data_IF_984902223090
#
_entry.id   IF_984902223090
#
_cell.length_a   1.000
_cell.length_b   1.000
_cell.length_c   1.000
_cell.angle_alpha   90.00
_cell.angle_beta   90.00
_cell.angle_gamma   90.00
#
_symmetry.space_group_name_H-M   'P 1'
#
loop_
_entity.id
_entity.type
_entity.pdbx_description
1 polymer ?
#
# COMPACT_ATOMS: atom_id res chain seq x y z
N UNK A 1 -8.76 29.13 -11.75
CA UNK A 1 -8.92 27.92 -11.42
C UNK A 1 -7.96 27.12 -11.19
N UNK A 2 -7.34 26.34 -9.88
CA UNK A 2 -6.25 25.20 -10.22
C UNK A 2 -6.62 24.71 -11.74
N UNK A 3 -5.81 23.82 -12.20
CA UNK A 3 -6.06 22.99 -13.26
C UNK A 3 -6.41 21.75 -11.91
N UNK A 4 -7.36 20.49 -12.85
CA UNK A 4 -8.03 19.84 -12.08
C UNK A 4 -6.71 18.59 -11.90
N UNK A 5 -6.38 17.83 -10.83
CA UNK A 5 -5.56 16.82 -10.78
C UNK A 5 -6.12 15.40 -11.50
N UNK A 6 -5.12 14.92 -11.95
CA UNK A 6 -5.68 13.64 -12.96
C UNK A 6 -6.10 12.30 -11.67
N UNK A 7 -6.76 12.10 -11.41
CA UNK A 7 -6.68 10.56 -10.16
C UNK A 7 -7.02 9.71 -10.82
N UNK A 8 -5.64 8.71 -10.89
CA UNK A 8 -5.92 6.88 -11.16
C UNK A 8 -6.22 6.32 -10.45
N UNK A 9 -7.08 6.01 -10.49
CA UNK A 9 -7.17 4.13 -10.02
C UNK A 9 -7.06 3.01 -10.59
N UNK A 10 -5.80 2.83 -9.98
CA UNK A 10 -5.04 1.36 -9.91
C UNK A 10 -5.67 -0.10 -9.80
N UNK A 11 -6.33 -0.31 -10.89
CA UNK A 11 -6.62 -1.85 -11.01
C UNK A 11 -6.02 -2.76 -10.65
N UNK A 12 -5.61 -3.96 -10.25
CA UNK A 12 -5.08 -4.95 -9.73
C UNK A 12 -5.15 -5.44 -10.72
N UNK A 13 -3.73 -6.33 -11.26
CA UNK A 13 -3.57 -7.17 -12.87
C UNK A 13 -4.73 -8.23 -12.28
N UNK A 14 -5.45 -8.84 -11.58
CA UNK A 14 -6.50 -9.48 -11.54
C UNK A 14 -7.85 -9.10 -11.10
N UNK A 15 -8.17 -8.06 -12.05
CA UNK A 15 -9.57 -7.37 -11.55
C UNK A 15 -9.62 -6.43 -13.34
N UNK A 16 -10.70 -7.03 -13.51
CA UNK A 16 -11.43 -6.99 -15.05
C UNK A 16 -12.76 -5.74 -15.01
N UNK A 17 -13.00 -5.62 -14.05
CA UNK A 17 -14.40 -4.53 -13.23
C UNK A 17 -14.06 -3.43 -13.02
N UNK A 18 -14.73 -2.42 -13.29
CA UNK A 18 -14.63 -0.93 -12.02
C UNK A 18 -15.24 -1.18 -10.84
N UNK A 19 -15.28 -2.15 -10.44
CA UNK A 19 -16.48 -2.54 -9.04
C UNK A 19 -15.50 -2.60 -8.05
N UNK A 20 -14.35 -3.06 -7.93
CA UNK A 20 -13.18 -3.22 -7.09
C UNK A 20 -13.15 -2.36 -5.91
N UNK A 21 -13.16 -0.67 -6.48
CA UNK A 21 -13.54 0.52 -5.34
C UNK A 21 -14.51 1.01 -5.16
N UNK A 22 -15.72 -0.15 -5.99
CA UNK A 22 -17.35 0.65 -5.77
C UNK A 22 -17.33 1.83 -6.11
N UNK A 23 -18.29 2.47 -5.44
CA UNK A 23 -18.17 4.00 -5.37
C UNK A 23 -17.51 5.44 -4.73
N UNK A 24 -16.62 4.55 -4.17
CA UNK A 24 -14.64 5.10 -3.96
C UNK A 24 -14.41 6.57 -4.33
N UNK A 25 -14.38 6.20 -5.79
CA UNK A 25 -14.15 7.67 -7.06
C UNK A 25 -14.53 8.69 -7.02
N UNK A 26 -15.90 8.44 -7.42
CA UNK A 26 -17.24 9.51 -7.10
C UNK A 26 -16.94 9.95 -5.74
N UNK A 27 -16.95 9.43 -5.00
CA UNK A 27 -17.30 10.12 -3.36
C UNK A 27 -15.87 10.69 -3.46
N UNK A 28 -14.54 10.55 -3.24
CA UNK A 28 -13.69 10.95 -3.70
C UNK A 28 -13.41 12.41 -4.46
N UNK A 29 -13.94 12.45 -5.44
CA UNK A 29 -14.31 13.82 -6.44
C UNK A 29 -14.49 14.69 -5.80
N UNK A 30 -16.34 13.86 -5.49
CA UNK A 30 -16.98 14.98 -4.53
C UNK A 30 -16.53 15.62 -3.74
N UNK A 31 -15.81 15.15 -3.00
CA UNK A 31 -15.16 15.76 -1.71
C UNK A 31 -14.35 16.37 -1.97
N UNK A 32 -12.92 16.12 -2.90
CA UNK A 32 -12.15 16.96 -3.18
C UNK A 32 -12.14 18.38 -3.80
N UNK A 33 -13.34 18.51 -4.93
CA UNK A 33 -13.62 19.15 -5.27
C UNK A 33 -14.66 19.97 -4.22
N UNK A 34 -15.37 19.94 -3.30
CA UNK A 34 -15.79 20.46 -1.87
C UNK A 34 -14.95 21.24 -1.53
N UNK A 35 -13.80 20.83 -1.21
CA UNK A 35 -12.36 21.25 -0.62
C UNK A 35 -11.41 22.11 -1.05
N UNK A 36 -12.30 22.57 -2.97
CA UNK A 36 -10.94 23.36 -3.16
C UNK A 36 -10.08 22.41 -4.56
N UNK A 37 -9.97 21.41 -4.66
CA UNK A 37 -9.47 20.59 -4.93
C UNK A 37 -10.06 19.18 -6.39
N UNK A 38 -10.20 20.15 -7.21
CA UNK A 38 -10.43 19.16 -8.66
C UNK A 38 -10.29 18.45 -8.98
N UNK A 39 -10.82 17.03 -9.23
CA UNK A 39 -10.03 16.02 -10.03
C UNK A 39 -10.79 15.30 -10.86
N UNK A 40 -9.99 15.31 -12.07
CA UNK A 40 -10.16 14.27 -13.16
C UNK A 40 -9.71 12.63 -13.53
N UNK A 41 -10.94 12.04 -12.72
CA UNK A 41 -10.66 10.54 -12.74
C UNK A 41 -10.29 9.80 -13.88
N UNK A 42 -9.46 8.72 -13.87
CA UNK A 42 -8.75 8.26 -14.51
C UNK A 42 -9.27 6.52 -14.32
N UNK A 43 -8.95 5.36 -14.71
CA UNK A 43 -8.99 3.63 -14.37
C UNK A 43 -7.90 3.38 -15.25
N UNK A 44 -6.27 2.57 -14.49
CA UNK A 44 -5.64 2.12 -15.15
C UNK A 44 -5.94 0.32 -14.80
N UNK A 45 -6.39 -0.77 -15.52
CA UNK A 45 -6.64 -1.65 -15.86
C UNK A 45 -5.87 -2.77 -16.33
N UNK A 46 -4.23 -3.06 -15.32
CA UNK A 46 -3.21 -3.59 -16.03
C UNK A 46 -3.72 -4.78 -16.52
N UNK A 47 -4.48 -5.50 -16.11
CA UNK A 47 -5.16 -7.08 -16.91
C UNK A 47 -5.31 -6.42 -18.67
N UNK A 48 -5.32 -5.33 -19.08
CA UNK A 48 -5.45 -4.97 -20.41
C UNK A 48 -3.51 -5.07 -21.05
N UNK A 49 -3.10 -4.92 -20.26
CA UNK A 49 -1.72 -4.89 -20.87
C UNK A 49 -0.65 -6.10 -19.61
N UNK A 50 -1.09 -7.56 -19.91
CA UNK A 50 -0.38 -8.68 -19.26
C UNK A 50 -1.52 -9.73 -18.55
N UNK A 51 -1.03 -10.61 -18.80
CA UNK A 51 -1.87 -12.02 -18.76
C UNK A 51 -1.99 -12.53 -16.95
N UNK A 52 -2.90 -13.44 -16.55
CA UNK A 52 -2.96 -13.52 -15.48
C UNK A 52 -2.22 -15.06 -15.09
N UNK A 53 -1.06 -15.59 -15.84
CA UNK A 53 -0.29 -16.66 -15.46
C UNK A 53 0.40 -16.92 -14.13
N UNK A 54 0.64 -18.30 -14.35
CA UNK A 54 1.52 -18.11 -12.33
C UNK A 54 3.09 -17.92 -12.92
N UNK A 55 3.55 -17.68 -14.07
CA UNK A 55 4.80 -16.50 -14.44
C UNK A 55 4.95 -15.53 -14.09
N UNK A 56 4.04 -15.05 -14.08
CA UNK A 56 3.96 -13.32 -13.80
C UNK A 56 4.28 -12.85 -12.74
N UNK A 57 5.75 -12.07 -12.28
CA UNK A 57 6.19 -11.69 -11.50
C UNK A 57 5.61 -10.17 -11.29
N UNK A 58 6.37 -10.02 -10.11
CA UNK A 58 6.30 -7.97 -10.00
C UNK A 58 6.83 -7.20 -10.73
N UNK A 59 7.80 -7.74 -11.33
CA UNK A 59 8.63 -7.12 -12.27
C UNK A 59 7.77 -6.81 -13.53
N UNK A 60 6.97 -7.57 -13.78
CA UNK A 60 6.08 -8.07 -15.14
C UNK A 60 4.78 -6.72 -14.90
N UNK A 61 4.28 -6.74 -13.77
CA UNK A 61 3.02 -5.57 -13.71
C UNK A 61 3.90 -4.45 -13.14
N UNK A 62 5.19 -3.90 -13.01
CA UNK A 62 5.55 -2.62 -12.97
C UNK A 62 5.85 -1.98 -14.80
N UNK A 63 6.39 -3.37 -15.33
CA UNK A 63 6.64 -3.30 -16.87
C UNK A 63 4.81 -2.96 -17.39
N UNK A 64 4.05 -3.70 -17.15
CA UNK A 64 2.86 -3.21 -17.55
C UNK A 64 2.36 -1.78 -16.95
N UNK A 65 2.64 -1.84 -15.63
CA UNK A 65 2.45 -0.26 -15.06
C UNK A 65 3.13 0.77 -16.15
N UNK A 66 4.40 0.43 -16.49
CA UNK A 66 4.70 1.89 -17.29
C UNK A 66 4.15 2.12 -18.98
N UNK A 67 3.39 0.65 -19.17
CA UNK A 67 2.87 0.52 -20.52
C UNK A 67 1.57 1.55 -20.51
N UNK A 68 1.17 1.11 -19.25
CA UNK A 68 -0.51 2.25 -18.74
C UNK A 68 0.00 3.40 -18.76
N UNK A 69 0.70 3.86 -18.40
CA UNK A 69 0.93 5.33 -17.80
C UNK A 69 1.07 5.76 -19.33
N UNK A 70 1.93 5.60 -20.10
CA UNK A 70 2.32 5.89 -21.28
C UNK A 70 0.95 5.88 -22.61
N UNK A 71 0.11 5.05 -22.28
CA UNK A 71 -0.98 4.49 -23.15
C UNK A 71 -2.41 5.33 -22.61
N UNK A 72 -2.99 4.63 -21.67
CA UNK A 72 -4.17 5.80 -20.99
C UNK A 72 -3.90 7.03 -20.29
N UNK A 73 -2.62 7.54 -19.76
CA UNK A 73 -2.43 8.65 -19.23
C UNK A 73 -2.11 9.63 -20.68
N UNK A 74 -1.94 9.39 -21.89
CA UNK A 74 -1.08 9.75 -22.99
C UNK A 74 -1.00 11.15 -22.61
N UNK A 75 -0.19 12.13 -22.56
CA UNK A 75 -0.09 13.26 -22.83
C UNK A 75 -0.56 13.75 -21.06
N UNK A 76 -0.75 13.31 -19.68
CA UNK A 76 -0.80 13.82 -18.73
C UNK A 76 0.92 14.23 -18.53
N UNK A 77 1.06 15.24 -17.99
CA UNK A 77 2.22 15.52 -17.27
C UNK A 77 2.83 14.64 -16.07
N UNK A 78 1.54 15.06 -15.40
CA UNK A 78 1.49 14.67 -13.74
C UNK A 78 0.45 13.59 -13.82
N UNK A 79 0.11 12.96 -12.55
CA UNK A 79 -0.96 12.41 -12.53
C UNK A 79 -0.73 12.02 -10.35
N UNK A 80 -1.50 11.71 -10.28
CA UNK A 80 -1.93 10.92 -8.62
C UNK A 80 -2.49 9.28 -8.60
N UNK A 81 -2.14 8.70 -7.64
CA UNK A 81 -2.86 7.99 -8.25
C UNK A 81 -3.36 6.66 -6.87
N UNK A 82 -4.76 6.03 -6.67
CA UNK A 82 -4.70 5.52 -5.66
C UNK A 82 -4.67 3.97 -6.09
N UNK A 83 -4.19 3.40 -4.78
CA UNK A 83 -3.83 1.81 -5.10
C UNK A 83 -4.84 1.12 -3.65
N UNK A 84 -5.18 -0.04 -4.00
CA UNK A 84 -5.60 -1.03 -3.17
C UNK A 84 -4.64 -2.26 -3.27
N UNK A 85 -4.53 -2.84 -1.65
CA UNK A 85 -3.57 -4.00 -1.59
C UNK A 85 -2.41 -4.53 -1.98
N UNK A 86 -2.21 -5.08 -3.19
CA UNK A 86 -0.72 -5.72 -4.03
C UNK A 86 -0.72 -4.07 -4.95
N UNK A 87 -1.51 -3.81 -5.11
CA UNK A 87 -1.15 -2.28 -6.08
C UNK A 87 -0.19 -1.72 -5.46
N UNK A 88 0.12 -1.22 -4.14
CA UNK A 88 0.48 -0.69 -3.67
C UNK A 88 2.13 -0.92 -3.75
N UNK A 89 2.60 -1.84 -2.92
CA UNK A 89 3.92 -2.37 -3.55
C UNK A 89 4.55 -2.03 -4.75
N UNK A 90 3.46 -2.76 -6.03
CA UNK A 90 2.97 -2.72 -7.25
C UNK A 90 3.59 -1.53 -8.02
N UNK A 91 2.65 -0.44 -7.53
CA UNK A 91 3.36 0.88 -8.19
C UNK A 91 4.67 1.13 -7.18
N UNK A 92 5.06 1.21 -6.04
CA UNK A 92 6.27 1.38 -5.79
C UNK A 92 7.44 0.68 -6.47
N UNK A 93 7.13 -0.69 -6.86
CA UNK A 93 8.16 -1.63 -7.53
C UNK A 93 8.49 -0.81 -9.33
N UNK A 94 7.68 -0.73 -9.72
CA UNK A 94 7.22 0.76 -10.92
C UNK A 94 8.41 2.09 -10.51
N UNK A 95 7.78 2.40 -9.49
CA UNK A 95 8.85 3.24 -9.47
C UNK A 95 10.29 3.32 -9.40
N UNK A 96 10.44 2.42 -8.65
CA UNK A 96 11.52 1.55 -8.07
C UNK A 96 12.61 1.67 -9.71
N UNK A 97 11.71 0.41 -10.30
CA UNK A 97 12.38 0.00 -11.72
C UNK A 97 12.52 1.02 -12.70
N UNK A 98 11.61 1.91 -12.68
CA UNK A 98 12.22 2.44 -14.03
C UNK A 98 12.40 3.99 -13.71
N UNK A 99 11.91 4.81 -12.59
CA UNK A 99 12.71 5.96 -11.94
C UNK A 99 13.35 6.14 -10.42
N UNK A 100 14.13 4.88 -10.09
CA UNK A 100 14.86 5.01 -8.89
C UNK A 100 16.06 6.18 -8.99
N UNK A 101 16.57 5.95 -9.88
CA UNK A 101 17.79 7.30 -10.19
C UNK A 101 17.45 8.63 -10.72
N UNK A 102 16.40 8.55 -10.81
CA UNK A 102 15.45 10.06 -11.63
C UNK A 102 14.70 10.24 -11.37
N UNK A 103 14.03 10.00 -9.89
CA UNK A 103 12.57 10.39 -8.89
C UNK A 103 12.54 11.55 -9.54
N UNK A 104 13.09 12.56 -9.58
CA UNK A 104 12.36 14.01 -10.04
C UNK A 104 11.37 14.00 -11.02
N UNK A 105 11.99 12.90 -12.26
CA UNK A 105 11.25 12.98 -13.82
C UNK A 105 10.16 11.88 -13.51
N UNK A 106 10.19 11.42 -12.14
CA UNK A 106 8.46 10.13 -11.91
C UNK A 106 7.00 11.43 -12.39
N UNK A 107 6.04 11.12 -13.01
CA UNK A 107 5.03 11.49 -13.43
C UNK A 107 3.74 11.17 -12.32
N UNK A 108 4.45 10.30 -11.23
CA UNK A 108 3.74 10.33 -10.27
C UNK A 108 3.49 11.32 -9.33
N UNK A 109 3.21 12.05 -8.73
CA UNK A 109 2.84 13.00 -7.40
C UNK A 109 2.21 12.52 -6.30
N UNK A 110 0.95 12.00 -6.48
CA UNK A 110 0.80 11.33 -4.96
C UNK A 110 0.58 10.26 -5.51
N UNK A 111 1.00 9.11 -4.33
CA UNK A 111 1.17 7.76 -4.47
C UNK A 111 -0.49 7.44 -3.03
N UNK A 112 -1.51 7.34 -3.02
CA UNK A 112 -2.21 7.04 -1.96
C UNK A 112 -2.52 5.27 -1.97
N UNK A 113 -2.11 4.89 -1.01
CA UNK A 113 -1.98 3.22 -0.85
C UNK A 113 -2.86 3.40 0.51
N UNK A 114 -4.15 2.37 0.32
CA UNK A 114 -5.25 1.79 0.93
C UNK A 114 -4.52 0.33 0.62
N UNK A 115 -4.51 -0.13 2.44
CA UNK A 115 -4.45 -1.70 2.41
C UNK A 115 -3.60 -1.88 2.23
N UNK A 116 -1.55 -1.47 1.99
CA UNK A 116 -1.00 -1.81 0.91
C UNK A 116 -0.09 -3.11 1.65
N UNK A 117 -0.26 -4.39 1.00
CA UNK A 117 0.27 -4.96 1.27
C UNK A 117 2.21 -4.88 1.18
N UNK A 118 2.53 -3.79 1.70
CA UNK A 118 4.29 -3.22 1.55
C UNK A 118 5.23 -4.46 2.04
N UNK A 119 5.03 -5.17 2.79
CA UNK A 119 5.57 -6.26 3.50
C UNK A 119 5.49 -7.51 3.23
N UNK A 120 4.45 -7.93 2.17
CA UNK A 120 3.34 -9.06 2.13
C UNK A 120 2.54 -8.85 2.94
N UNK A 121 1.76 -10.04 3.20
CA UNK A 121 0.51 -10.93 3.54
C UNK A 121 0.87 -12.09 4.28
N UNK A 122 0.31 -12.30 5.35
CA UNK A 122 0.42 -13.64 6.35
C UNK A 122 -0.76 -14.72 5.26
N UNK A 123 -1.58 -13.92 4.48
CA UNK A 123 -2.19 -15.02 3.80
C UNK A 123 -1.86 -15.69 2.57
N UNK A 124 -0.91 -15.13 1.89
CA UNK A 124 -0.21 -15.59 0.70
C UNK A 124 0.75 -16.93 1.26
N UNK A 125 0.85 -16.98 1.98
CA UNK A 125 1.79 -18.18 3.22
C UNK A 125 0.26 -19.51 2.87
N UNK A 126 -0.90 -18.82 3.61
CA UNK A 126 -1.68 -19.81 3.64
C UNK A 126 -2.31 -20.00 2.37
N UNK A 127 -2.44 -19.12 1.04
CA UNK A 127 -2.94 -18.87 -0.23
C UNK A 127 -1.94 -20.37 -1.16
N UNK A 128 -0.75 -20.20 -0.68
CA UNK A 128 0.10 -21.25 -1.62
C UNK A 128 -0.55 -22.51 -0.96
N UNK A 129 -0.61 -22.74 0.49
CA UNK A 129 -0.96 -24.52 1.50
C UNK A 129 -2.18 -24.75 0.50
N UNK A 130 -3.22 -23.98 -0.04
CA UNK A 130 -4.72 -24.01 -0.40
C UNK A 130 -5.35 -23.19 -1.23
N UNK A 131 -4.50 -23.55 -2.94
CA UNK A 131 -4.73 -22.91 -3.29
C UNK A 131 -6.39 -22.38 -4.04
N UNK A 132 -7.26 -23.54 -3.93
CA UNK A 132 -8.72 -23.95 -4.22
C UNK A 132 -9.87 -22.44 -3.32
N UNK A 133 -8.82 -21.75 -2.43
CA UNK A 133 -9.82 -21.40 -1.56
C UNK A 133 -9.47 -20.12 -0.77
N UNK A 134 -8.09 -19.23 -1.89
CA UNK A 134 -7.76 -18.06 -1.85
C UNK A 134 -8.45 -17.39 -2.68
N UNK A 135 -9.29 -18.10 -4.00
CA UNK A 135 -10.19 -17.63 -4.82
C UNK A 135 -11.24 -16.48 -4.53
N UNK A 136 -12.00 -16.49 -3.48
CA UNK A 136 -13.17 -16.19 -2.18
C UNK A 136 -12.65 -14.61 -1.61
N UNK A 137 -11.11 -14.51 -1.39
CA UNK A 137 -10.63 -13.48 -1.06
C UNK A 137 -10.22 -12.27 -1.94
N UNK A 138 -9.58 -12.94 -3.52
CA UNK A 138 -9.58 -11.39 -4.00
C UNK A 138 -10.39 -11.28 -5.42
N UNK A 139 -11.80 -10.91 -4.84
CA UNK A 139 -12.76 -10.94 -6.22
C UNK A 139 -12.99 -11.73 -6.85
N UNK A 140 -12.53 -13.27 -6.57
CA UNK A 140 -12.77 -14.22 -7.70
C UNK A 140 -11.61 -14.38 -8.82
N UNK A 141 -10.63 -13.48 -9.27
CA UNK A 141 -9.56 -14.09 -9.62
C UNK A 141 -7.84 -14.50 -9.11
N UNK A 142 -7.52 -15.69 -9.52
CA UNK A 142 -6.49 -16.34 -8.60
C UNK A 142 -4.95 -15.27 -9.17
N UNK A 143 -4.31 -14.86 -7.82
CA UNK A 143 -2.90 -14.42 -8.49
C UNK A 143 -1.97 -15.64 -8.89
N UNK A 144 -1.18 -15.36 -9.77
CA UNK A 144 -0.45 -16.22 -10.27
C UNK A 144 0.70 -16.39 -9.42
N UNK A 145 1.11 -17.57 -9.15
CA UNK A 145 2.17 -18.31 -7.84
C UNK A 145 3.35 -17.07 -7.59
N UNK A 146 3.74 -16.54 -8.51
CA UNK A 146 4.97 -15.60 -8.79
C UNK A 146 4.85 -14.13 -7.96
N UNK A 147 3.50 -14.04 -8.32
CA UNK A 147 3.07 -12.76 -7.03
C UNK A 147 2.32 -13.60 -5.90
N UNK A 148 2.16 -14.20 -5.39
CA UNK A 148 1.88 -15.03 -4.16
C UNK A 148 3.41 -15.32 -3.56
N UNK A 149 4.65 -15.81 -4.22
CA UNK A 149 5.67 -15.70 -4.30
C UNK A 149 6.43 -14.39 -3.35
N UNK A 150 5.75 -13.39 -4.29
CA UNK A 150 6.06 -12.57 -3.70
C UNK A 150 5.59 -11.27 -2.84
N UNK A 151 4.39 -11.51 -2.24
CA UNK A 151 3.00 -11.73 -1.47
C UNK A 151 3.72 -12.22 -0.19
N UNK A 152 4.29 -13.27 0.32
CA UNK A 152 4.94 -14.00 1.31
C UNK A 152 5.72 -12.90 2.03
N UNK A 153 5.36 -12.93 3.10
CA UNK A 153 6.05 -12.25 4.78
C UNK A 153 7.82 -12.52 4.51
N UNK A 154 8.30 -11.87 4.31
CA UNK A 154 9.82 -12.14 3.95
C UNK A 154 10.39 -12.46 3.10
N UNK A 155 9.57 -12.43 1.69
CA UNK A 155 10.14 -12.74 0.24
C UNK A 155 11.50 -12.23 0.43
N UNK A 156 12.46 -12.37 -0.51
CA UNK A 156 13.61 -11.44 -1.08
C UNK A 156 13.20 -10.36 -2.30
N UNK A 157 12.06 -10.26 -2.69
CA UNK A 157 11.92 -9.74 -3.57
C UNK A 157 10.97 -8.48 -2.92
N UNK A 158 10.48 -8.59 -2.01
CA UNK A 158 9.73 -7.74 -0.69
C UNK A 158 10.83 -7.42 -0.20
N UNK A 159 11.71 -7.54 0.27
CA UNK A 159 12.65 -7.04 0.99
C UNK A 159 13.42 -6.44 0.05
N UNK A 160 14.39 -6.85 -0.80
CA UNK A 160 14.70 -5.91 -1.90
C UNK A 160 14.19 -4.70 -1.84
N UNK A 161 12.87 -4.03 -2.65
CA UNK A 161 12.23 -2.97 -2.40
C UNK A 161 12.23 -2.72 -1.86
N UNK A 162 11.64 -2.68 -0.26
CA UNK A 162 12.12 -2.03 1.16
C UNK A 162 13.29 -1.50 0.97
N UNK A 163 14.68 -2.17 0.99
CA UNK A 163 16.12 -1.35 1.02
C UNK A 163 16.31 -0.21 -0.01
N UNK A 164 15.74 -0.87 -0.91
CA UNK A 164 15.74 -0.03 -2.11
C UNK A 164 15.18 1.37 -1.62
N UNK A 165 13.95 1.41 -1.30
CA UNK A 165 13.25 2.75 -0.94
C UNK A 165 14.10 3.47 0.69
N UNK A 166 14.85 2.25 1.13
CA UNK A 166 15.51 3.65 2.37
C UNK A 166 16.67 4.33 1.56
N UNK A 167 16.90 4.09 0.05
CA UNK A 167 17.83 5.42 -0.57
C UNK A 167 17.41 6.44 -1.11
N UNK A 168 15.71 6.37 -1.31
CA UNK A 168 15.06 7.37 -1.76
C UNK A 168 15.08 8.58 -1.27
N UNK A 169 15.20 9.69 -1.82
CA UNK A 169 15.31 11.33 -1.67
C UNK A 169 13.99 12.09 -1.91
N UNK A 170 12.91 11.66 -1.48
CA UNK A 170 11.92 12.47 -1.50
C UNK A 170 11.78 13.99 -1.26
N UNK A 171 12.39 14.39 -0.58
CA UNK A 171 12.80 15.84 -0.77
C UNK A 171 13.36 16.41 -2.28
N UNK A 172 13.76 15.56 -2.77
CA UNK A 172 14.17 16.23 -4.40
C UNK A 172 13.36 15.47 -5.72
N UNK A 173 11.95 14.93 -4.98
CA UNK A 173 11.01 14.46 -5.75
C UNK A 173 10.21 15.24 -5.42
N UNK A 174 9.01 15.37 -6.61
CA UNK A 174 7.61 15.81 -6.41
C UNK A 174 6.56 14.44 -6.24
N UNK A 175 7.46 13.35 -5.75
CA UNK A 175 6.84 12.32 -5.33
C UNK A 175 5.87 12.10 -3.57
N UNK A 176 4.91 12.17 -3.49
CA UNK A 176 4.16 11.93 -1.87
C UNK A 176 3.68 10.83 -1.68
N UNK A 177 4.23 9.67 -1.40
CA UNK A 177 3.52 8.97 -0.70
C UNK A 177 2.93 8.44 0.45
N UNK A 178 1.49 8.06 0.71
CA UNK A 178 0.97 8.03 1.72
C UNK A 178 0.53 6.92 2.26
N UNK A 179 -0.02 6.26 3.24
CA UNK A 179 -0.47 5.07 3.63
C UNK A 179 -1.60 5.28 4.72
N UNK A 180 -2.95 4.45 4.09
CA UNK A 180 -3.93 3.75 4.79
C UNK A 180 -4.26 2.96 5.21
N UNK A 181 -3.73 2.33 6.92
CA UNK A 181 -4.18 0.93 7.07
C UNK A 181 -5.52 0.70 7.65
N UNK A 182 -6.76 -0.48 7.44
CA UNK A 182 -7.67 -0.88 8.39
C UNK A 182 -6.66 -1.20 9.59
N UNK A 183 -8.21 -1.73 10.20
CA UNK A 183 -7.66 -1.93 11.53
C UNK A 183 -8.71 -3.37 12.23
N UNK A 184 -9.80 -3.36 11.56
CA UNK A 184 -10.75 -4.21 11.72
C UNK A 184 -11.31 -5.08 10.69
N UNK A 185 -11.34 -6.77 11.19
CA UNK A 185 -11.52 -7.76 10.94
C UNK A 185 -13.41 -7.94 10.32
N UNK A 186 -13.63 -7.92 9.28
CA UNK A 186 -14.93 -8.46 8.81
C UNK A 186 -15.15 -10.09 8.85
N UNK A 187 -15.48 -10.60 10.28
CA UNK A 187 -16.02 -11.93 10.58
C UNK A 187 -16.65 -12.65 9.04
N UNK A 188 -17.76 -11.83 9.15
CA UNK A 188 -18.59 -12.42 7.51
C UNK A 188 -17.92 -12.61 6.91
N UNK A 189 -16.86 -12.33 6.30
CA UNK A 189 -15.99 -12.14 4.97
C UNK A 189 -15.24 -13.35 5.08
N UNK A 190 -14.60 -14.45 6.34
CA UNK A 190 -14.03 -14.40 6.62
C UNK A 190 -14.40 -16.23 7.48
N UNK A 191 -15.34 -16.38 7.18
CA UNK A 191 -16.14 -17.51 8.34
C UNK A 191 -15.33 -18.67 7.85
N UNK A 192 -14.97 -18.73 6.80
CA UNK A 192 -14.35 -20.40 6.48
C UNK A 192 -12.82 -20.45 7.13
N UNK A 193 -12.44 -19.38 7.22
CA UNK A 193 -10.35 -19.04 7.90
C UNK A 193 -10.47 -18.57 9.09
N UNK A 194 -11.51 -18.71 9.57
CA UNK A 194 -11.74 -17.34 11.14
C UNK A 194 -10.78 -17.82 12.14
N UNK A 195 -10.09 -19.50 12.35
CA UNK A 195 -8.78 -19.30 13.10
C UNK A 195 -7.50 -18.77 13.03
N UNK A 196 -7.08 -18.42 11.60
CA UNK A 196 -5.81 -18.26 11.54
C UNK A 196 -5.63 -16.68 11.38
N UNK A 197 -6.48 -15.66 11.09
CA UNK A 197 -6.76 -14.32 10.39
C UNK A 197 -7.75 -13.63 11.79
N UNK A 198 -7.74 -13.79 12.85
CA UNK A 198 -8.28 -13.36 13.63
C UNK A 198 -6.62 -12.61 14.80
N UNK A 199 -5.91 -11.51 13.81
CA UNK A 199 -4.40 -10.72 14.81
C UNK A 199 -5.38 -9.30 14.86
N UNK A 200 -5.41 -8.68 16.20
CA UNK A 200 -5.56 -7.64 16.55
C UNK A 200 -4.65 -6.78 15.87
N UNK A 201 -4.48 -5.67 15.43
CA UNK A 201 -3.65 -4.83 14.47
C UNK A 201 -4.01 -5.45 12.98
N UNK A 202 -4.84 -6.06 12.31
CA UNK A 202 -4.47 -6.39 10.99
C UNK A 202 -6.32 -5.93 10.50
N UNK A 203 -6.16 -5.61 9.26
CA UNK A 203 -7.40 -5.54 8.08
C UNK A 203 -8.12 -7.21 7.87
N UNK A 204 -7.53 -7.96 8.65
CA UNK A 204 -8.05 -9.32 8.12
C UNK A 204 -7.17 -9.78 6.91
N UNK A 205 -6.49 -9.02 6.17
CA UNK A 205 -5.45 -9.59 5.07
C UNK A 205 -3.86 -9.05 5.41
N UNK A 206 -3.45 -7.57 5.94
CA UNK A 206 -2.34 -7.35 5.75
C UNK A 206 -2.26 -6.57 7.02
N UNK A 207 -1.41 -6.87 7.85
CA UNK A 207 -1.06 -6.24 9.71
C UNK A 207 -0.61 -5.15 8.96
N UNK A 208 -0.98 -3.96 10.48
CA UNK A 208 -0.59 -2.56 10.17
C UNK A 208 0.97 -2.08 9.90
N UNK A 209 1.76 -3.23 10.75
CA UNK A 209 3.24 -2.87 10.29
C UNK A 209 3.41 -3.63 9.33
N UNK A 210 2.90 -4.73 8.39
CA UNK A 210 2.83 -4.85 6.90
C UNK A 210 2.51 -3.86 5.83
N UNK A 211 1.66 -2.80 6.29
CA UNK A 211 1.75 -1.64 5.43
C UNK A 211 2.12 -0.53 6.14
N UNK A 212 3.39 -0.61 6.73
CA UNK A 212 3.75 1.11 7.53
C UNK A 212 4.68 0.59 6.56
N UNK A 213 5.24 2.08 6.03
CA UNK A 213 6.64 2.06 5.38
C UNK A 213 7.91 2.64 6.58
N UNK A 214 7.42 3.58 7.51
CA UNK A 214 8.09 3.89 9.29
C UNK A 214 8.82 2.65 9.69
N UNK A 215 10.07 2.32 8.92
CA UNK A 215 10.58 0.89 10.02
C UNK A 215 11.79 1.69 9.84
N UNK A 216 12.54 0.64 10.96
CA UNK A 216 13.72 0.40 10.65
C UNK A 216 14.36 -0.45 10.27
N UNK A 217 15.39 -0.89 9.69
CA UNK A 217 16.07 -1.78 9.22
C UNK A 217 17.50 -2.21 9.35
N UNK A 218 17.59 -2.78 10.26
CA UNK A 218 19.02 -3.44 10.58
C UNK A 218 19.29 -4.93 10.77
N UNK A 219 20.63 -5.20 10.49
CA UNK A 219 21.41 -6.42 10.19
C UNK A 219 21.83 -6.87 11.77
N UNK A 220 21.55 -7.98 12.71
CA UNK A 220 22.19 -8.97 13.41
C UNK A 220 22.65 -9.74 12.45
N UNK A 221 24.14 -10.19 13.23
CA UNK A 221 25.40 -11.14 12.86
C UNK A 221 25.74 -11.60 14.41
N UNK A 222 25.89 -12.97 14.05
CA UNK A 222 26.70 -13.62 15.45
C UNK A 222 27.84 -13.12 15.63
N UNK A 223 28.65 -13.18 16.81
CA UNK A 223 29.86 -12.28 16.96
C UNK A 223 30.79 -13.63 17.40
N UNK A 224 31.69 -13.51 17.52
CA UNK A 224 33.03 -14.80 17.43
C UNK A 224 32.89 -14.61 19.19
N UNK A 225 32.67 -13.46 19.85
CA UNK A 225 32.66 -13.22 21.45
C UNK A 225 31.58 -14.30 21.67
N UNK A 226 31.97 -14.97 22.82
CA UNK A 226 30.85 -15.46 23.73
C UNK A 226 29.98 -14.56 24.61
N UNK A 227 29.22 -14.99 25.36
CA UNK A 227 28.50 -14.45 26.77
C UNK A 227 29.42 -14.56 27.49
N UNK A 228 29.77 -13.59 28.43
CA UNK A 228 30.78 -14.28 29.93
C UNK A 228 29.49 -14.43 30.62
N UNK A 229 29.56 -15.86 30.99
CA UNK A 229 28.84 -15.95 32.12
C UNK A 229 28.17 -17.23 32.06
N UNK A 230 27.81 -17.71 30.77
CA UNK A 230 27.08 -19.02 30.34
C UNK A 230 28.11 -20.35 30.02
N UNK A 231 28.13 -21.12 30.82
CA UNK A 231 28.85 -22.41 30.13
C UNK A 231 28.00 -23.18 29.36
N UNK A 232 26.71 -22.72 28.46
CA UNK A 232 26.06 -23.07 27.86
C UNK A 232 25.63 -21.93 26.52
N UNK A 233 25.82 -22.08 25.31
CA UNK A 233 24.95 -21.40 24.40
C UNK A 233 25.16 -20.27 24.49
N UNK A 234 25.83 -19.59 24.32
CA UNK A 234 25.67 -17.90 24.34
C UNK A 234 26.80 -17.10 23.18
N UNK A 235 26.33 -16.99 21.98
CA UNK A 235 27.39 -15.79 20.69
C UNK A 235 26.59 -14.23 21.30
N UNK A 236 27.31 -13.34 21.14
CA UNK A 236 26.78 -11.97 21.12
C UNK A 236 26.05 -12.32 19.86
N UNK A 237 24.99 -10.84 19.90
CA UNK A 237 24.73 -10.48 18.55
C UNK A 237 24.90 -9.53 18.18
N UNK A 238 25.75 -8.97 17.34
CA UNK A 238 26.09 -7.19 16.70
C UNK A 238 25.31 -7.18 15.84
N UNK A 239 24.76 -5.09 16.09
CA UNK A 239 24.65 -4.85 15.11
C UNK A 239 25.46 -4.76 13.80
N UNK A 240 24.78 -4.69 12.75
CA UNK A 240 25.99 -4.34 11.85
C UNK A 240 25.22 -3.25 11.42
N UNK A 241 26.56 -2.37 11.31
CA UNK A 241 25.88 -0.74 10.71
C UNK A 241 25.63 -0.69 9.40
N UNK A 242 24.64 -0.39 9.10
CA UNK A 242 24.27 0.16 7.56
C UNK A 242 24.21 1.72 7.68
N UNK A 243 24.67 1.87 6.00
CA UNK A 243 24.11 3.25 5.40
C UNK A 243 23.13 3.68 5.10
N UNK A 244 22.15 2.99 5.03
CA UNK A 244 20.25 3.37 4.67
C UNK A 244 19.96 2.43 5.79
N UNK A 245 19.68 3.12 7.04
CA UNK A 245 18.60 2.71 8.10
C UNK A 245 17.23 2.91 8.47
N UNK A 246 16.85 3.92 7.42
CA UNK A 246 15.74 4.08 7.44
C UNK A 246 15.03 4.95 6.32
N UNK A 247 14.14 4.22 6.33
CA UNK A 247 13.45 4.93 4.99
C UNK A 247 12.92 6.54 5.33
N UNK A 248 12.29 7.22 4.08
CA UNK A 248 12.20 8.30 3.91
C UNK A 248 10.62 8.19 4.67
N UNK A 249 10.42 9.65 5.85
CA UNK A 249 9.19 9.75 6.70
C UNK A 249 8.04 10.02 5.54
N UNK A 250 7.26 8.83 5.94
CA UNK A 250 6.26 8.46 5.38
C UNK A 250 4.65 8.93 5.81
N UNK A 251 3.76 9.53 5.89
CA UNK A 251 2.26 9.52 6.41
C UNK A 251 1.41 8.03 6.43
N UNK A 252 0.94 7.83 7.43
CA UNK A 252 0.69 6.52 7.86
C UNK A 252 -0.77 7.00 8.68
N UNK A 253 -1.78 6.40 8.45
CA UNK A 253 -2.66 6.38 9.05
C UNK A 253 -3.21 5.31 9.14
N UNK A 254 -4.60 5.21 10.32
CA UNK A 254 -4.57 3.88 10.93
C UNK A 254 -5.90 4.14 10.51
N UNK A 255 -7.22 3.25 9.95
CA UNK A 255 -8.33 4.17 9.48
C UNK A 255 -9.44 3.07 10.08
N UNK A 256 -10.14 3.49 11.32
CA UNK A 256 -10.95 2.95 12.70
C UNK A 256 -12.06 2.14 11.66
N UNK A 257 -12.46 1.23 12.44
CA UNK A 257 -13.81 0.74 12.08
C UNK A 257 -14.04 0.49 10.22
N UNK A 258 -12.35 -0.14 9.86
CA UNK A 258 -12.01 -0.61 8.06
C UNK A 258 -11.31 -1.57 8.07
N UNK A 259 -11.89 -2.50 7.73
CA UNK A 259 -11.45 -4.02 7.32
C UNK A 259 -10.74 -3.57 5.40
N UNK A 260 -9.73 -4.66 5.29
CA UNK A 260 -9.47 -4.63 3.74
C UNK A 260 -10.11 -4.53 2.73
N UNK A 261 -11.48 -5.54 2.54
CA UNK A 261 -12.66 -5.66 1.72
C UNK A 261 -13.97 -5.83 2.23
N UNK A 262 -14.79 -5.63 1.33
CA UNK A 262 -16.20 -6.13 1.90
C UNK A 262 -17.22 -4.58 1.89
N UNK A 263 -18.52 -4.68 1.29
CA UNK A 263 -19.30 -3.87 1.40
C UNK A 263 -19.46 -2.81 2.22
N UNK A 264 -19.35 -3.44 4.01
CA UNK A 264 -20.39 -3.14 4.82
C UNK A 264 -18.86 -2.09 5.98
N UNK A 265 -17.69 -2.67 5.56
CA UNK A 265 -16.69 -1.96 5.89
C UNK A 265 -15.01 -2.11 5.59
N UNK A 266 -15.33 -2.14 4.43
CA UNK A 266 -14.23 -2.29 3.54
C UNK A 266 -13.77 -0.94 3.37
N UNK A 267 -12.18 -0.91 4.02
CA UNK A 267 -11.64 0.46 3.21
C UNK A 267 -12.14 1.30 2.03
N UNK A 268 -12.34 1.03 0.86
CA UNK A 268 -12.83 1.18 0.05
C UNK A 268 -13.96 1.15 -0.09
N UNK A 269 -14.61 -0.32 -0.51
CA UNK A 269 -16.17 -1.05 -0.85
C UNK A 269 -17.41 -0.20 -0.36
N UNK A 270 -16.38 0.02 1.04
CA UNK A 270 -17.96 0.41 1.84
C UNK A 270 -18.22 1.55 1.94
N UNK A 271 -17.96 2.67 0.92
CA UNK A 271 -17.80 3.75 0.79
C UNK A 271 -18.79 4.35 -0.26
N UNK A 272 -19.30 4.90 -0.02
CA UNK A 272 -20.56 5.62 -1.19
C UNK A 272 -20.26 7.29 -1.12
N UNK A 273 -21.23 8.23 -2.00
CA UNK A 273 -21.10 9.38 -1.95
C UNK A 273 -21.86 9.65 -1.01
N UNK A 274 -23.02 9.26 -0.74
CA UNK A 274 -24.03 9.09 0.45
C UNK A 274 -23.29 9.03 2.04
N UNK A 275 -22.67 8.35 2.33
CA UNK A 275 -22.02 8.47 3.37
C UNK A 275 -20.37 8.83 3.67
N UNK A 276 -20.12 9.40 2.39
CA UNK A 276 -18.72 10.12 2.31
C UNK A 276 -18.07 10.90 3.21
N UNK A 277 -19.01 11.98 4.17
CA UNK A 277 -18.37 12.64 5.06
C UNK A 277 -17.97 11.81 6.23
N UNK A 278 -18.79 10.71 6.45
CA UNK A 278 -18.69 9.80 7.86
C UNK A 278 -17.59 9.10 7.86
N UNK A 279 -16.95 8.55 6.94
CA UNK A 279 -15.68 7.60 6.36
C UNK A 279 -14.16 8.36 6.51
N UNK A 280 -13.57 8.71 7.33
CA UNK A 280 -12.29 8.59 7.67
C UNK A 280 -11.68 8.84 6.34
N UNK A 281 -11.56 7.78 5.48
CA UNK A 281 -10.43 7.23 4.62
C UNK A 281 -10.91 8.47 3.92
N UNK A 282 -12.10 8.72 3.13
CA UNK A 282 -12.42 9.92 1.97
C UNK A 282 -11.91 10.95 2.55
N UNK A 283 -11.75 11.79 3.93
CA UNK A 283 -11.00 12.81 4.56
C UNK A 283 -9.86 12.49 4.21
N UNK A 284 -9.00 11.60 4.84
CA UNK A 284 -7.72 11.73 4.84
C UNK A 284 -7.19 11.73 3.32
N UNK A 285 -7.74 10.80 2.49
CA UNK A 285 -7.66 10.80 0.56
C UNK A 285 -7.40 11.91 0.24
N UNK A 286 -8.67 12.92 0.83
CA UNK A 286 -8.35 14.60 0.04
C UNK A 286 -7.40 15.38 1.06
N UNK A 287 -7.52 15.23 2.40
CA UNK A 287 -5.65 15.62 2.71
C UNK A 287 -4.39 15.02 1.98
N UNK A 288 -4.28 14.29 1.11
CA UNK A 288 -3.21 13.85 0.69
C UNK A 288 -3.14 14.63 -0.62
N UNK A 289 -4.03 14.41 -1.69
CA UNK A 289 -4.43 15.28 -2.55
C UNK A 289 -4.15 17.08 -2.54
N UNK A 290 -4.28 17.64 -1.36
CA UNK A 290 -3.93 18.83 -0.64
C UNK A 290 -2.58 19.23 -0.81
N UNK A 291 -1.54 18.13 -0.58
CA UNK A 291 -0.31 18.33 -0.23
C UNK A 291 0.34 18.66 -1.36
N UNK A 292 0.87 20.01 -1.61
CA UNK A 292 1.65 21.02 -2.77
C UNK A 292 3.19 20.57 -2.63
N UNK A 293 4.01 20.48 -1.49
CA UNK A 293 5.51 20.66 -1.04
C UNK A 293 5.79 19.85 0.02
N UNK A 294 7.34 19.81 0.44
CA UNK A 294 7.31 19.26 1.40
C UNK A 294 6.74 19.57 2.79
N UNK A 295 6.73 20.79 2.99
CA UNK A 295 6.11 21.70 3.97
C UNK A 295 4.54 20.64 4.25
N UNK A 296 3.81 20.61 3.31
CA UNK A 296 2.68 20.05 3.60
C UNK A 296 2.65 18.90 3.78
N UNK A 297 3.58 17.91 3.40
CA UNK A 297 3.68 16.70 3.69
C UNK A 297 4.26 15.98 4.96
N UNK A 298 4.86 16.93 5.20
CA UNK A 298 5.37 17.16 6.60
C UNK A 298 4.54 17.23 7.61
N UNK A 299 3.69 18.51 7.61
CA UNK A 299 1.81 18.55 8.13
C UNK A 299 1.24 17.66 8.15
N UNK A 300 1.31 16.99 7.12
CA UNK A 300 0.24 15.09 6.66
C UNK A 300 0.79 14.40 7.69
N UNK A 301 2.06 14.07 7.46
CA UNK A 301 2.90 13.35 8.45
C UNK A 301 2.57 13.42 9.99
N UNK A 302 2.35 14.50 10.47
CA UNK A 302 1.95 14.94 11.96
C UNK A 302 0.26 14.70 12.06
N UNK A 303 -0.47 15.16 11.50
CA UNK A 303 -2.05 15.07 10.85
C UNK A 303 -2.30 13.14 10.84
N UNK A 304 -1.46 12.67 10.54
CA UNK A 304 -1.94 11.09 10.34
C UNK A 304 -1.35 10.14 11.55
N UNK A 305 -0.28 10.98 11.93
CA UNK A 305 0.23 10.20 13.59
C UNK A 305 -0.60 10.31 14.32
N UNK A 306 -1.19 12.05 14.77
CA UNK A 306 -2.15 12.27 15.72
C UNK A 306 -3.76 12.04 15.72
N UNK A 307 -4.27 11.67 14.18
CA UNK A 307 -5.10 10.57 14.16
C UNK A 307 -5.22 9.19 14.27
N UNK A 308 -4.18 8.96 13.76
CA UNK A 308 -3.06 7.25 14.40
C UNK A 308 -3.84 7.06 16.16
N UNK A 309 -3.20 7.91 16.86
CA UNK A 309 -3.13 7.49 17.59
C UNK A 309 -4.48 8.26 18.76
N UNK A 310 -4.89 8.61 18.18
CA UNK A 310 -6.46 8.57 18.69
C UNK A 310 -7.53 7.60 18.60
N UNK A 311 -7.25 7.04 17.05
CA UNK A 311 -7.91 5.18 17.25
C UNK A 311 -7.62 4.54 17.93
N UNK A 312 -5.82 4.49 18.02
CA UNK A 312 -4.99 3.58 18.97
C UNK A 312 -6.32 3.42 20.41
N UNK A 313 -6.22 5.22 21.17
CA UNK A 313 -6.71 5.21 22.08
C UNK A 313 -8.02 5.18 22.67
N UNK A 314 -8.64 5.17 20.72
CA UNK A 314 -10.10 4.94 21.17
C UNK A 314 -10.63 2.89 21.52
N UNK A 315 -9.56 2.52 21.11
CA UNK A 315 -9.77 0.83 21.01
C UNK A 315 -8.74 0.32 22.38
N UNK A 316 -8.08 0.92 23.15
CA UNK A 316 -7.63 0.75 23.85
C UNK A 316 -8.82 0.70 25.41
#
# INVERSE_FOLDING_TARGET
MADPIVLAFVHGWSVTSKDTYGELPEAVSAAATAAGVPVTLKNIYLGRYISFHDEVQMDDLADAMEHAVQTDLKGVETFSCITHSTGGPLVRRWVDKHYADRLADCPLRHLIMLAPANHGSSLAILGKARVGRLQAWISGVEPGQGILDWLCLGSSQAWQLQDDYTGYSLAKSQLFPFVLGGETIDTKFYDFVNNYLVEVGSDGVVRLAGANLNYTFFRLVQSEDRYEGSDDFGYQLKVVPRTKARPPPTPFCVIPNASHSGDKIGIMASVTPQNASQKPVVARIVECLQVENQADYAACITSFANFTAATQQANA
#
